data_IF_773715623585
#
_entry.id   IF_773715623585
#
_cell.length_a   1.000
_cell.length_b   1.000
_cell.length_c   1.000
_cell.angle_alpha   90.00
_cell.angle_beta   90.00
_cell.angle_gamma   90.00
#
_symmetry.space_group_name_H-M   'P 1'
#
loop_
_entity.id
_entity.type
_entity.pdbx_description
1 polymer ?
#
# COMPACT_ATOMS: atom_id res chain seq x y z
N UNK A 1 37.61 -2.07 -24.37
CA UNK A 1 37.43 -3.39 -23.56
C UNK A 1 37.51 -2.52 -21.88
N UNK A 2 37.63 -1.89 -21.55
CA UNK A 2 37.56 -0.93 -19.98
C UNK A 2 36.00 -0.22 -20.37
N UNK A 3 34.99 0.23 -20.95
CA UNK A 3 34.22 0.90 -20.71
C UNK A 3 33.07 -0.05 -19.97
N UNK A 4 32.70 -1.07 -20.62
CA UNK A 4 32.19 -2.63 -20.61
C UNK A 4 32.09 -2.84 -18.76
N UNK A 5 33.23 -2.90 -17.92
CA UNK A 5 33.35 -2.73 -17.21
C UNK A 5 32.68 -1.91 -16.09
N UNK A 6 32.29 -0.37 -16.63
CA UNK A 6 32.27 0.85 -15.95
C UNK A 6 30.88 0.88 -15.71
N UNK A 7 30.00 -0.29 -16.54
CA UNK A 7 28.40 -0.23 -16.12
C UNK A 7 27.97 -1.66 -15.26
N UNK A 8 29.12 -2.07 -14.51
CA UNK A 8 29.19 -3.17 -13.17
C UNK A 8 30.09 -2.22 -11.78
N UNK A 9 30.15 -1.34 -12.39
CA UNK A 9 31.10 -0.29 -11.47
C UNK A 9 30.55 0.31 -10.55
N UNK A 10 30.14 -0.44 -9.07
CA UNK A 10 29.00 0.17 -8.54
C UNK A 10 29.39 1.76 -8.26
N UNK A 11 29.08 2.98 -7.96
CA UNK A 11 28.97 4.24 -7.72
C UNK A 11 29.73 3.89 -6.24
N UNK A 12 31.10 5.05 -6.66
CA UNK A 12 31.85 5.13 -5.13
C UNK A 12 31.12 5.54 -3.43
N UNK A 13 29.90 6.07 -4.31
CA UNK A 13 29.03 6.51 -2.99
C UNK A 13 27.83 5.83 -2.64
N UNK A 14 27.68 4.66 -3.28
CA UNK A 14 26.72 3.88 -3.35
C UNK A 14 26.69 2.90 -1.81
N UNK A 15 25.48 3.13 -1.19
CA UNK A 15 24.83 2.81 0.06
C UNK A 15 23.69 1.68 -0.31
N UNK A 16 24.05 0.50 0.41
CA UNK A 16 23.51 -0.49 0.55
C UNK A 16 21.59 -0.29 0.21
N UNK A 17 21.81 0.88 1.19
CA UNK A 17 20.63 1.57 2.04
C UNK A 17 19.94 2.44 1.35
N UNK A 18 20.38 2.86 -0.32
CA UNK A 18 20.02 3.76 -0.84
C UNK A 18 19.76 3.63 -2.35
N UNK A 19 18.67 3.94 -2.94
CA UNK A 19 18.43 3.46 -4.18
C UNK A 19 17.43 4.72 -4.50
N UNK A 20 17.12 5.37 -5.72
CA UNK A 20 16.35 6.10 -6.11
C UNK A 20 14.59 5.65 -6.07
N UNK A 21 14.30 4.53 -6.07
CA UNK A 21 13.10 4.30 -5.54
C UNK A 21 12.69 3.85 -3.94
N UNK A 22 13.51 3.85 -3.33
CA UNK A 22 13.61 4.37 -1.97
C UNK A 22 13.74 5.55 -1.16
N UNK A 23 14.02 6.81 -2.13
CA UNK A 23 14.06 7.97 -1.94
C UNK A 23 12.72 8.67 -1.70
N UNK A 24 12.56 9.59 -0.74
CA UNK A 24 11.49 10.41 -1.05
C UNK A 24 10.67 10.58 -2.19
N UNK A 25 9.71 10.70 -2.84
CA UNK A 25 9.14 10.98 -4.00
C UNK A 25 9.24 12.05 -3.94
N UNK A 26 10.17 12.92 -4.99
CA UNK A 26 10.20 14.28 -5.11
C UNK A 26 8.79 15.21 -5.83
N UNK A 27 8.19 16.18 -5.69
CA UNK A 27 7.01 16.94 -6.13
C UNK A 27 6.33 16.76 -7.28
N UNK A 28 7.62 16.79 -8.45
CA UNK A 28 7.31 16.64 -9.80
C UNK A 28 6.91 15.09 -10.26
N UNK A 29 6.96 13.93 -9.27
CA UNK A 29 6.53 13.00 -9.39
C UNK A 29 5.03 12.04 -8.69
N UNK A 30 4.85 13.52 -7.84
CA UNK A 30 2.93 13.07 -7.12
C UNK A 30 2.31 13.47 -7.97
N UNK A 31 1.85 12.50 -8.77
CA UNK A 31 0.85 12.59 -9.56
C UNK A 31 -0.35 12.09 -8.95
N UNK A 32 -1.03 11.38 -8.07
CA UNK A 32 -1.76 10.78 -7.24
C UNK A 32 -2.79 12.27 -6.76
N UNK A 33 -4.22 12.14 -7.49
CA UNK A 33 -4.60 12.96 -6.79
C UNK A 33 -6.10 12.38 -6.35
N UNK A 34 -6.76 13.14 -5.62
CA UNK A 34 -7.57 12.43 -4.54
C UNK A 34 -8.73 11.74 -5.28
N UNK A 35 -9.34 12.43 -6.72
CA UNK A 35 -10.18 11.06 -7.78
C UNK A 35 -9.50 10.09 -8.56
N UNK A 36 -7.68 9.95 -8.78
CA UNK A 36 -7.31 9.03 -8.62
C UNK A 36 -7.26 7.57 -7.87
N UNK A 37 -6.86 7.97 -6.11
CA UNK A 37 -7.24 7.88 -5.20
C UNK A 37 -8.76 6.70 -4.87
N UNK A 38 -9.39 7.79 -5.25
CA UNK A 38 -11.13 7.12 -4.88
C UNK A 38 -11.58 6.06 -5.67
N UNK A 39 -10.89 6.16 -7.25
CA UNK A 39 -10.97 4.97 -8.14
C UNK A 39 -10.34 4.00 -7.72
N UNK A 40 -8.87 4.21 -7.46
CA UNK A 40 -7.87 3.15 -7.06
C UNK A 40 -8.67 2.35 -5.60
N UNK A 41 -9.38 2.23 -4.89
CA UNK A 41 -9.87 1.86 -3.60
C UNK A 41 -11.34 1.40 -3.97
N UNK A 42 -11.74 2.32 -4.79
CA UNK A 42 -13.14 1.55 -6.02
C UNK A 42 -12.86 0.45 -6.66
N UNK A 43 -11.80 0.48 -6.83
CA UNK A 43 -11.21 -0.81 -8.51
C UNK A 43 -10.60 -2.16 -7.21
N UNK A 44 -10.26 -2.06 -6.04
CA UNK A 44 -9.36 -3.20 -5.17
C UNK A 44 -10.47 -3.43 -4.36
N UNK A 45 -12.18 -2.94 -3.84
CA UNK A 45 -13.24 -3.43 -3.58
C UNK A 45 -13.64 -5.00 -4.66
N UNK A 46 -13.11 -4.44 -5.61
CA UNK A 46 -14.01 -5.67 -6.41
C UNK A 46 -12.81 -6.71 -6.39
N UNK A 47 -13.12 -7.59 -5.68
CA UNK A 47 -12.29 -8.74 -5.88
C UNK A 47 -12.84 -9.93 -5.24
N UNK A 48 -11.80 -11.26 -5.27
CA UNK A 48 -12.81 -12.50 -5.04
C UNK A 48 -12.66 -12.58 -3.85
N UNK A 49 -11.81 -12.46 -2.84
CA UNK A 49 -11.81 -12.35 -1.38
C UNK A 49 -13.08 -11.38 -0.71
N UNK A 50 -13.52 -10.37 -1.41
CA UNK A 50 -14.68 -9.96 -0.83
C UNK A 50 -15.70 -10.92 -1.41
N UNK A 51 -15.84 -11.32 -2.08
CA UNK A 51 -17.22 -12.00 -2.37
C UNK A 51 -17.19 -13.31 -2.29
N UNK A 52 -15.99 -13.58 -1.69
CA UNK A 52 -15.92 -15.26 -0.74
C UNK A 52 -16.45 -14.92 0.53
N UNK A 53 -15.82 -13.70 1.23
CA UNK A 53 -16.74 -13.26 2.14
C UNK A 53 -17.60 -13.22 2.39
N UNK A 54 -18.78 -12.64 1.93
CA UNK A 54 -19.83 -12.22 1.38
C UNK A 54 -20.65 -13.49 1.88
N UNK A 55 -20.07 -14.13 0.84
CA UNK A 55 -20.68 -15.69 0.58
C UNK A 55 -20.78 -16.57 1.94
N UNK A 56 -19.59 -16.30 2.95
CA UNK A 56 -19.22 -17.29 4.16
C UNK A 56 -20.05 -16.84 4.82
N UNK A 57 -20.76 -15.31 4.74
CA UNK A 57 -21.28 -14.62 5.50
C UNK A 57 -22.50 -15.14 5.74
N UNK A 58 -23.55 -15.70 4.48
CA UNK A 58 -24.86 -16.11 4.37
C UNK A 58 -24.77 -17.51 4.73
N UNK A 59 -23.86 -18.62 4.34
CA UNK A 59 -23.33 -19.74 4.46
C UNK A 59 -23.87 -20.21 6.23
N UNK A 60 -22.62 -19.75 6.96
CA UNK A 60 -23.13 -19.45 8.64
C UNK A 60 -24.38 -18.80 8.71
N UNK A 61 -25.39 -18.45 8.13
CA UNK A 61 -26.59 -18.51 8.13
C UNK A 61 -26.86 -17.23 8.67
N UNK A 62 -26.38 -16.12 8.39
CA UNK A 62 -26.51 -14.79 8.44
C UNK A 62 -27.92 -13.55 6.88
N UNK A 63 -28.59 -13.66 7.56
CA UNK A 63 -29.58 -12.86 6.93
C UNK A 63 -28.74 -11.87 5.53
N UNK A 64 -29.04 -11.40 4.55
CA UNK A 64 -28.76 -10.30 3.75
C UNK A 64 -28.57 -8.99 4.19
N UNK A 65 -29.41 -8.48 5.31
CA UNK A 65 -29.86 -7.51 5.55
C UNK A 65 -28.46 -7.56 6.86
N UNK A 66 -28.39 -8.50 7.42
CA UNK A 66 -27.07 -8.73 8.54
C UNK A 66 -25.48 -8.80 8.04
N UNK A 67 -25.98 -9.49 7.09
CA UNK A 67 -24.74 -9.46 6.10
C UNK A 67 -23.80 -8.30 5.61
N UNK A 68 -24.76 -7.80 4.80
CA UNK A 68 -24.39 -6.36 4.31
C UNK A 68 -23.59 -5.40 5.75
N UNK A 69 -25.04 -5.37 6.92
CA UNK A 69 -24.54 -4.92 8.02
C UNK A 69 -22.97 -4.99 9.05
N UNK A 70 -22.70 -6.50 9.06
CA UNK A 70 -21.46 -6.81 9.75
C UNK A 70 -20.50 -6.55 8.47
N UNK A 71 -20.60 -6.75 6.86
CA UNK A 71 -19.73 -6.11 6.31
C UNK A 71 -18.84 -5.00 6.39
N UNK A 72 -20.49 -3.78 6.09
CA UNK A 72 -19.83 -2.59 6.50
C UNK A 72 -19.45 -1.99 7.88
N UNK A 73 -19.55 -2.54 8.89
CA UNK A 73 -18.64 -2.28 10.12
C UNK A 73 -17.56 -3.05 10.21
N UNK A 74 -17.28 -3.91 9.14
CA UNK A 74 -15.87 -4.70 8.97
C UNK A 74 -14.94 -3.71 8.66
N UNK A 75 -15.44 -3.26 7.15
CA UNK A 75 -14.79 -2.31 6.02
C UNK A 75 -14.26 -0.93 6.91
N UNK A 76 -15.37 -0.62 7.86
CA UNK A 76 -14.82 0.65 8.57
C UNK A 76 -13.69 0.69 9.52
N UNK A 77 -13.88 -0.91 10.55
CA UNK A 77 -12.23 -1.02 11.23
C UNK A 77 -11.20 -1.19 10.36
N UNK A 78 -11.47 -1.57 9.30
CA UNK A 78 -10.10 -2.08 8.30
C UNK A 78 -10.14 -0.85 8.16
N UNK A 79 -10.34 0.43 7.50
CA UNK A 79 -10.34 1.63 6.83
C UNK A 79 -9.26 2.13 7.84
N UNK A 80 -10.21 2.00 9.44
CA UNK A 80 -9.33 2.78 10.58
C UNK A 80 -8.20 2.50 10.88
N UNK A 81 -7.92 1.10 10.43
CA UNK A 81 -6.17 0.61 10.76
C UNK A 81 -5.68 0.68 9.66
N UNK A 82 -6.43 1.23 8.34
CA UNK A 82 -5.31 1.51 7.12
C UNK A 82 -4.96 2.58 7.51
N UNK A 83 -5.48 3.72 7.71
CA UNK A 83 -5.53 5.15 7.71
C UNK A 83 -4.28 5.16 8.69
N UNK A 84 -4.10 4.55 9.98
CA UNK A 84 -3.51 5.04 10.72
C UNK A 84 -1.73 4.56 10.12
N UNK A 85 -2.03 3.50 9.58
CA UNK A 85 -0.74 2.55 9.42
C UNK A 85 -0.38 3.41 7.97
N UNK A 86 -1.03 4.04 6.80
CA UNK A 86 -0.40 4.44 5.63
C UNK A 86 -0.09 5.98 5.90
N UNK A 87 -0.33 6.73 6.73
CA UNK A 87 -0.44 8.48 7.37
C UNK A 87 1.31 8.84 6.92
N UNK A 88 2.08 7.56 7.61
CA UNK A 88 3.63 7.97 7.24
C UNK A 88 4.26 7.96 5.42
N UNK A 89 3.66 6.94 4.55
CA UNK A 89 3.48 6.51 3.73
C UNK A 89 2.86 8.28 2.55
N UNK A 90 1.95 8.45 3.02
CA UNK A 90 1.20 10.08 2.74
C UNK A 90 1.91 11.01 3.20
N UNK A 91 2.19 11.51 4.11
CA UNK A 91 3.01 12.40 4.87
C UNK A 91 4.66 12.39 3.80
N UNK A 92 5.35 11.74 4.28
CA UNK A 92 6.34 11.59 3.77
C UNK A 92 6.61 10.96 2.24
N UNK A 93 6.15 10.70 1.77
CA UNK A 93 6.07 9.82 0.45
C UNK A 93 7.03 8.96 0.22
N UNK A 94 7.04 8.48 1.64
CA UNK A 94 8.13 7.14 1.33
C UNK A 94 7.67 5.95 1.18
N UNK A 95 8.39 4.63 0.72
CA UNK A 95 7.49 3.75 0.62
C UNK A 95 7.71 2.27 1.95
N UNK A 96 6.50 1.74 2.41
CA UNK A 96 6.32 0.74 3.26
C UNK A 96 7.76 0.31 3.74
N UNK A 97 8.70 -0.57 2.90
CA UNK A 97 9.67 -0.79 3.38
C UNK A 97 11.51 -0.12 4.09
N UNK A 98 10.66 1.57 3.96
CA UNK A 98 11.36 2.28 4.57
C UNK A 98 10.60 2.94 6.20
N UNK A 99 9.32 2.51 5.98
CA UNK A 99 8.58 2.92 7.30
C UNK A 99 9.20 1.26 8.39
N UNK A 100 9.32 0.71 7.70
CA UNK A 100 9.47 -0.29 8.63
C UNK A 100 10.61 -0.42 9.70
N UNK A 101 11.65 0.20 8.73
CA UNK A 101 13.28 0.81 9.97
C UNK A 101 12.83 1.19 10.98
N UNK A 102 12.00 1.89 11.22
CA UNK A 102 11.31 2.74 12.35
C UNK A 102 11.05 1.86 13.47
N UNK A 103 10.56 0.47 13.42
CA UNK A 103 10.23 -0.60 14.13
C UNK A 103 11.02 -1.56 14.56
N UNK A 104 11.80 -1.65 13.01
CA UNK A 104 12.08 -3.42 12.96
C UNK A 104 14.14 -3.09 13.00
N UNK A 105 14.15 -1.71 12.89
CA UNK A 105 16.19 -1.82 12.47
C UNK A 105 16.36 -1.75 11.44
N UNK A 106 17.46 -1.35 11.03
CA UNK A 106 17.76 -1.41 9.36
C UNK A 106 18.67 -2.51 8.84
#
# INVERSE_FOLDING_TARGET
>A
MTAMLRFFELSKDASPYQNADILPLPPSRRTWTVKIFVFFWLSTAINIAEWSGASTSLAIGLTVGQSIAVNAISTIIITLALVISGQGGGKWHIPFAVLNRTGWGM
#
